data_IF_942542274884
#
_entry.id   IF_942542274884
#
_cell.length_a   1.000
_cell.length_b   1.000
_cell.length_c   1.000
_cell.angle_alpha   90.00
_cell.angle_beta   90.00
_cell.angle_gamma   90.00
#
_symmetry.space_group_name_H-M   'P 1'
#
loop_
_entity.id
_entity.type
_entity.pdbx_description
1 polymer ?
#
# COMPACT_ATOMS: atom_id res chain seq x y z
N UNK A 1 -31.26 -13.47 -3.51
CA UNK A 1 -30.41 -13.41 -4.81
C UNK A 1 -28.82 -14.20 -5.10
N UNK A 2 -29.07 -15.22 -5.83
CA UNK A 2 -27.72 -15.38 -5.97
C UNK A 2 -26.85 -14.71 -6.59
N UNK A 3 -25.39 -14.50 -6.33
CA UNK A 3 -23.96 -13.80 -6.80
C UNK A 3 -24.15 -14.43 -8.38
N UNK A 4 -24.32 -14.46 -9.18
CA UNK A 4 -24.04 -15.02 -10.57
C UNK A 4 -22.66 -15.17 -10.95
N UNK A 5 -21.64 -14.39 -10.37
CA UNK A 5 -20.40 -13.98 -10.62
C UNK A 5 -19.41 -13.49 -9.45
N UNK A 6 -18.84 -14.43 -9.15
CA UNK A 6 -17.76 -13.90 -7.90
C UNK A 6 -16.18 -13.47 -8.41
N UNK A 7 -16.32 -11.81 -8.47
CA UNK A 7 -14.89 -11.57 -8.27
C UNK A 7 -13.51 -12.26 -8.04
N UNK A 8 -12.47 -12.53 -8.77
CA UNK A 8 -11.61 -13.70 -9.03
C UNK A 8 -11.05 -13.59 -7.74
N UNK A 9 -10.26 -12.13 -7.17
CA UNK A 9 -10.32 -12.31 -5.90
C UNK A 9 -10.78 -13.03 -5.26
N UNK A 10 -11.98 -12.80 -4.76
CA UNK A 10 -12.38 -13.65 -4.22
C UNK A 10 -12.27 -15.07 -3.98
N UNK A 11 -12.41 -15.57 -4.94
CA UNK A 11 -12.48 -16.99 -5.35
C UNK A 11 -11.34 -17.58 -5.42
N UNK A 12 -10.23 -16.46 -5.61
CA UNK A 12 -9.13 -17.00 -5.90
C UNK A 12 -8.02 -16.82 -4.48
N UNK A 13 -8.39 -15.70 -3.55
CA UNK A 13 -7.44 -15.03 -3.28
C UNK A 13 -7.57 -15.55 -1.41
N UNK A 14 -9.09 -14.46 -1.57
CA UNK A 14 -10.01 -14.81 -0.07
C UNK A 14 -10.25 -16.16 0.53
N UNK A 15 -10.87 -16.48 -0.50
CA UNK A 15 -11.88 -18.43 -0.23
C UNK A 15 -10.21 -19.30 0.01
N UNK A 16 -8.94 -18.80 -0.59
CA UNK A 16 -7.33 -19.37 -0.25
C UNK A 16 -7.01 -18.94 1.34
N UNK A 17 -7.16 -18.28 1.89
CA UNK A 17 -7.02 -17.37 2.40
C UNK A 17 -5.80 -16.90 2.16
N UNK A 18 -5.52 -16.13 1.47
CA UNK A 18 -4.13 -15.62 0.87
C UNK A 18 -4.14 -14.01 1.09
N UNK A 19 -5.46 -13.49 1.67
CA UNK A 19 -5.32 -12.02 1.69
C UNK A 19 -4.78 -11.52 2.57
N UNK A 20 -4.19 -10.36 2.54
CA UNK A 20 -3.53 -9.69 3.34
C UNK A 20 -4.06 -8.47 4.34
N UNK A 21 -5.62 -8.06 3.31
CA UNK A 21 -6.41 -6.65 3.50
C UNK A 21 -5.67 -5.57 2.96
N UNK A 22 -4.93 -6.22 2.15
CA UNK A 22 -4.00 -4.68 1.03
C UNK A 22 -5.43 -3.43 0.88
N UNK A 23 -6.46 -3.80 0.53
CA UNK A 23 -7.24 -3.20 -0.13
C UNK A 23 -7.48 -2.66 -1.39
N UNK A 24 -6.02 -2.93 -1.90
CA UNK A 24 -5.82 -2.26 -3.72
C UNK A 24 -6.53 -2.70 -4.66
N UNK A 25 -7.32 -3.96 -4.18
CA UNK A 25 -8.25 -4.37 -5.23
C UNK A 25 -9.56 -4.12 -5.50
N UNK A 26 -9.69 -3.62 -4.32
CA UNK A 26 -11.37 -2.66 -4.24
C UNK A 26 -11.81 -1.24 -5.32
N UNK A 27 -9.93 -0.55 -5.05
CA UNK A 27 -9.89 0.27 -6.23
C UNK A 27 -9.92 0.27 -7.65
N UNK A 28 -10.02 -0.84 -7.90
CA UNK A 28 -10.74 -1.60 -8.94
C UNK A 28 -11.71 -2.23 -9.63
N UNK A 29 -12.68 -2.31 -8.71
CA UNK A 29 -13.61 -2.50 -8.21
C UNK A 29 -15.15 -1.97 -7.29
N UNK A 30 -14.54 -0.73 -7.33
CA UNK A 30 -15.74 0.29 -6.18
C UNK A 30 -16.98 0.03 -5.76
N UNK A 31 -17.60 -0.02 -7.02
CA UNK A 31 -19.17 -0.22 -7.13
C UNK A 31 -19.61 -1.58 -6.60
N UNK A 32 -18.49 -3.28 -6.61
CA UNK A 32 -18.51 -4.18 -6.10
C UNK A 32 -18.10 -4.36 -5.39
N UNK A 33 -16.91 -3.80 -4.67
CA UNK A 33 -16.07 -4.44 -3.70
C UNK A 33 -15.95 -3.36 -2.50
N UNK A 34 -16.24 -3.52 -1.27
CA UNK A 34 -15.63 -2.92 0.11
C UNK A 34 -15.05 -3.93 0.80
N UNK A 35 -13.81 -2.97 1.55
CA UNK A 35 -13.04 -3.59 2.73
C UNK A 35 -13.88 -3.86 4.00
N UNK A 36 -13.59 -5.15 4.76
CA UNK A 36 -14.54 -5.10 5.91
C UNK A 36 -14.04 -6.65 6.70
N UNK A 37 -14.11 -6.77 8.07
CA UNK A 37 -13.72 -7.75 8.91
C UNK A 37 -14.40 -8.90 8.49
N UNK A 38 -13.79 -9.99 8.58
CA UNK A 38 -13.95 -11.26 8.60
C UNK A 38 -14.37 -11.72 10.18
N UNK A 39 -14.84 -12.72 10.24
CA UNK A 39 -15.35 -13.15 11.66
C UNK A 39 -13.42 -13.53 12.45
N UNK A 40 -12.69 -13.52 11.93
CA UNK A 40 -11.39 -13.89 12.28
C UNK A 40 -10.34 -11.88 12.39
N UNK A 41 -11.33 -11.44 12.46
CA UNK A 41 -10.77 -9.99 12.52
C UNK A 41 -9.98 -9.44 11.58
N UNK A 42 -9.94 -10.03 10.18
CA UNK A 42 -8.55 -9.84 9.31
C UNK A 42 -9.98 -8.81 7.97
N UNK A 43 -9.14 -7.87 7.99
CA UNK A 43 -9.57 -7.07 6.45
C UNK A 43 -9.55 -7.73 5.33
N UNK A 44 -10.84 -8.16 4.29
CA UNK A 44 -11.24 -8.99 3.56
C UNK A 44 -11.58 -8.10 2.71
N UNK A 45 -11.75 -8.23 1.43
CA UNK A 45 -12.74 -7.30 0.18
C UNK A 45 -13.97 -8.37 0.30
N UNK A 46 -15.05 -7.96 0.36
CA UNK A 46 -16.65 -7.95 0.29
C UNK A 46 -17.32 -7.68 -0.82
N UNK A 47 -18.38 -8.83 -1.22
CA UNK A 47 -18.84 -8.19 -1.97
C UNK A 47 -19.95 -7.42 -1.94
N UNK A 48 -20.26 -6.06 -2.45
CA UNK A 48 -21.35 -5.41 -1.95
C UNK A 48 -22.71 -5.16 -3.40
N UNK A 49 -22.62 -5.39 -4.60
CA UNK A 49 -22.98 -5.62 -5.68
C UNK A 49 -22.29 -6.64 -6.80
N UNK A 50 -23.63 -6.52 -7.71
CA UNK A 50 -22.72 -7.63 -8.69
C UNK A 50 -21.78 -7.14 -9.46
N UNK A 51 -21.08 -8.17 -10.16
CA UNK A 51 -19.81 -7.74 -10.54
C UNK A 51 -19.84 -7.90 -12.39
N UNK A 52 -19.58 -6.48 -12.73
CA UNK A 52 -19.28 -6.62 -14.28
C UNK A 52 -18.60 -6.93 -15.06
N UNK A 53 -16.75 -6.76 -13.96
CA UNK A 53 -15.90 -6.66 -14.58
C UNK A 53 -14.76 -7.96 -13.62
N UNK A 54 -15.39 -9.40 -14.08
CA UNK A 54 -14.88 -10.62 -12.91
C UNK A 54 -13.38 -10.03 -12.76
N UNK A 55 -12.28 -9.88 -13.41
CA UNK A 55 -11.30 -10.04 -13.53
C UNK A 55 -9.88 -8.79 -13.05
N UNK A 56 -10.56 -7.39 -13.12
CA UNK A 56 -9.91 -6.26 -12.97
C UNK A 56 -9.08 -5.87 -11.70
N UNK A 57 -10.06 -6.73 -10.59
CA UNK A 57 -9.26 -6.58 -9.11
C UNK A 57 -8.29 -7.69 -8.53
N UNK A 58 -8.30 -8.89 -9.67
CA UNK A 58 -7.49 -9.68 -9.01
C UNK A 58 -5.71 -9.14 -10.10
N UNK A 59 -6.03 -8.25 -10.96
CA UNK A 59 -4.50 -7.74 -11.38
C UNK A 59 -3.35 -6.98 -10.84
N UNK A 60 -4.32 -6.18 -9.84
CA UNK A 60 -3.45 -5.59 -8.62
C UNK A 60 -3.13 -6.14 -7.21
N UNK A 61 -3.30 -7.59 -7.72
CA UNK A 61 -3.41 -8.05 -6.07
C UNK A 61 -2.09 -8.67 -6.04
N UNK A 62 -1.12 -8.47 -4.60
CA UNK A 62 0.23 -9.31 -4.98
C UNK A 62 0.30 -10.51 -4.63
N UNK A 63 -0.51 -11.04 -4.15
CA UNK A 63 -0.86 -12.70 -4.16
C UNK A 63 -1.21 -13.63 -5.56
N UNK A 64 -2.07 -12.56 -6.48
CA UNK A 64 -2.21 -13.38 -8.24
C UNK A 64 -1.08 -13.99 -8.63
N UNK A 65 -0.87 -14.91 -8.91
CA UNK A 65 -0.12 -15.90 -9.53
C UNK A 65 0.27 -14.87 -11.24
N UNK A 66 -0.77 -14.52 -11.83
CA UNK A 66 -0.66 -13.75 -13.14
C UNK A 66 -0.98 -12.35 -12.80
N UNK A 67 -0.49 -11.66 -12.32
CA UNK A 67 -1.51 -10.09 -11.78
C UNK A 67 -1.57 -9.85 -13.34
N UNK A 68 -0.18 -9.45 -14.31
CA UNK A 68 -0.03 -8.50 -15.52
C UNK A 68 0.78 -9.29 -16.13
N UNK A 69 1.06 -9.45 -17.40
CA UNK A 69 1.52 -10.03 -18.64
C UNK A 69 2.84 -9.09 -18.14
N UNK A 70 3.99 -9.24 -17.97
CA UNK A 70 5.04 -8.66 -17.92
C UNK A 70 5.77 -8.21 -16.65
N UNK A 71 4.28 -8.31 -15.65
CA UNK A 71 5.03 -7.84 -13.97
C UNK A 71 4.60 -8.97 -12.98
N UNK A 72 5.11 -10.17 -13.58
CA UNK A 72 5.00 -11.53 -12.76
C UNK A 72 5.97 -11.37 -11.65
N UNK A 73 6.61 -11.11 -11.64
CA UNK A 73 7.76 -11.20 -10.90
C UNK A 73 7.94 -9.65 -10.09
N UNK A 74 9.22 -9.87 -9.18
CA UNK A 74 10.00 -8.66 -8.52
C UNK A 74 10.73 -8.17 -9.38
N UNK A 75 12.08 -8.91 -10.71
CA UNK A 75 12.50 -8.42 -11.36
C UNK A 75 11.97 -7.63 -12.66
N UNK A 76 10.84 -8.12 -13.18
CA UNK A 76 9.61 -7.30 -13.90
C UNK A 76 9.36 -6.19 -12.95
N UNK A 77 9.08 -6.09 -11.70
CA UNK A 77 8.35 -4.70 -11.21
C UNK A 77 9.79 -4.01 -11.30
N UNK A 78 10.68 -4.48 -10.94
CA UNK A 78 11.82 -3.47 -10.72
C UNK A 78 12.04 -2.75 -12.00
N UNK A 79 12.11 -3.87 -13.30
CA UNK A 79 12.60 -2.88 -14.71
C UNK A 79 12.01 -1.83 -14.81
N UNK A 80 10.37 -2.14 -14.77
CA UNK A 80 8.98 -1.44 -15.04
C UNK A 80 9.80 0.22 -14.67
N UNK A 81 10.04 0.27 -12.99
CA UNK A 81 10.28 1.52 -12.59
C UNK A 81 12.10 2.33 -12.89
N UNK A 82 12.43 1.83 -14.44
CA UNK A 82 13.29 2.19 -14.86
C UNK A 82 14.26 2.99 -14.11
N UNK A 83 14.95 2.09 -13.16
CA UNK A 83 16.17 2.06 -12.60
C UNK A 83 17.11 1.28 -12.85
N UNK A 84 18.23 1.98 -13.58
CA UNK A 84 19.30 1.64 -14.06
C UNK A 84 20.28 1.65 -12.85
N UNK A 85 21.44 0.60 -13.22
CA UNK A 85 22.67 0.07 -12.12
C UNK A 85 22.11 -0.61 -10.70
N UNK A 86 21.30 -1.13 -11.48
CA UNK A 86 20.55 -2.02 -9.71
C UNK A 86 21.85 -2.97 -9.69
N UNK A 87 22.16 -3.03 -8.73
CA UNK A 87 23.04 -4.48 -8.32
C UNK A 87 22.24 -5.52 -7.75
N UNK A 88 22.25 -6.91 -8.23
CA UNK A 88 21.56 -7.98 -7.79
C UNK A 88 22.41 -8.86 -6.29
N UNK A 89 21.59 -9.26 -5.58
CA UNK A 89 22.12 -10.46 -4.98
C UNK A 89 20.58 -11.48 -4.09
N UNK A 90 21.34 -12.82 -3.84
CA UNK A 90 20.17 -13.74 -3.67
C UNK A 90 19.55 -13.51 -2.61
N UNK A 91 20.22 -12.52 -1.82
CA UNK A 91 19.42 -12.03 0.09
C UNK A 91 18.67 -11.22 -0.36
N UNK A 92 18.94 -10.15 -0.93
CA UNK A 92 18.97 -8.49 -0.54
C UNK A 92 17.61 -8.43 -2.04
N UNK A 93 17.84 -9.09 -3.10
CA UNK A 93 16.99 -8.71 -4.13
C UNK A 93 17.69 -7.60 -4.97
N UNK A 94 17.09 -7.03 -5.53
CA UNK A 94 17.70 -5.77 -6.50
C UNK A 94 17.38 -4.68 -5.55
N UNK A 95 19.18 -3.93 -6.00
CA UNK A 95 19.53 -2.41 -4.84
C UNK A 95 20.28 -1.88 -5.29
N UNK A 96 20.32 -0.56 -5.00
CA UNK A 96 21.27 0.53 -5.50
C UNK A 96 22.25 0.68 -4.51
N UNK A 97 21.96 0.89 -3.25
CA UNK A 97 22.78 0.92 -2.08
C UNK A 97 22.86 0.66 -0.87
N UNK A 98 23.20 0.21 -0.28
CA UNK A 98 22.87 -0.10 1.33
C UNK A 98 23.79 0.54 2.39
N UNK A 99 23.29 1.25 3.59
CA UNK A 99 23.15 1.80 4.50
C UNK A 99 23.03 1.27 5.67
N UNK A 100 23.73 1.35 6.95
CA UNK A 100 23.12 1.25 8.34
C UNK A 100 23.38 2.46 9.11
N UNK A 101 22.12 2.60 10.10
CA UNK A 101 22.59 4.00 10.93
C UNK A 101 21.02 3.96 11.75
N UNK A 102 21.24 5.18 12.17
CA UNK A 102 20.16 5.71 13.16
C UNK A 102 19.85 7.39 12.43
N UNK A 103 18.73 7.80 12.84
CA UNK A 103 18.38 9.07 13.18
C UNK A 103 18.71 9.52 14.79
N UNK A 104 19.51 10.44 14.75
CA UNK A 104 19.90 10.61 16.31
C UNK A 104 18.21 11.65 16.91
N UNK A 105 18.13 12.19 16.19
CA UNK A 105 16.70 13.40 16.36
C UNK A 105 15.28 12.29 16.82
N UNK A 106 15.03 10.88 15.88
CA UNK A 106 13.87 10.06 15.83
C UNK A 106 13.72 9.01 16.74
N UNK A 107 15.39 8.70 17.15
CA UNK A 107 15.65 6.99 17.73
C UNK A 107 14.78 6.82 18.89
N UNK A 108 14.94 8.15 19.69
CA UNK A 108 14.11 7.83 20.70
C UNK A 108 12.79 7.25 20.93
N UNK A 109 12.06 8.11 19.89
CA UNK A 109 10.50 8.22 20.00
C UNK A 109 9.91 6.83 18.47
N UNK A 110 10.99 6.30 17.94
CA UNK A 110 10.98 5.17 16.86
C UNK A 110 10.98 3.65 17.33
N UNK A 111 10.33 3.02 17.07
CA UNK A 111 10.31 1.53 17.16
C UNK A 111 11.98 0.54 16.99
N UNK A 112 12.36 1.82 16.21
CA UNK A 112 13.84 1.27 15.67
C UNK A 112 14.71 1.90 15.61
N UNK A 113 15.96 2.24 14.25
CA UNK A 113 16.49 3.40 14.37
C UNK A 113 16.09 4.74 13.78
N UNK A 114 15.03 4.83 13.33
CA UNK A 114 13.93 6.17 13.15
C UNK A 114 14.01 7.14 11.75
N UNK A 115 15.09 5.65 11.08
CA UNK A 115 15.34 6.76 9.71
C UNK A 115 14.66 6.85 9.06
N UNK A 116 13.31 5.86 8.74
CA UNK A 116 11.77 5.99 7.98
C UNK A 116 11.26 7.50 8.29
N UNK A 117 11.30 7.26 9.55
CA UNK A 117 10.68 9.02 9.98
C UNK A 117 11.32 9.77 9.70
N UNK A 118 12.72 10.17 9.99
CA UNK A 118 13.47 11.21 9.30
C UNK A 118 13.46 11.27 7.67
N UNK A 119 13.71 10.38 6.82
CA UNK A 119 13.48 10.73 5.49
C UNK A 119 12.24 10.94 5.18
N UNK A 120 11.42 10.48 5.81
CA UNK A 120 9.84 11.60 5.54
C UNK A 120 9.97 12.29 5.80
N UNK A 121 10.21 13.04 6.72
CA UNK A 121 10.25 14.17 7.36
C UNK A 121 10.83 15.14 6.10
N UNK A 122 12.16 14.96 6.14
CA UNK A 122 13.29 15.72 5.14
C UNK A 122 12.41 16.30 3.83
N UNK A 123 11.66 14.30 3.17
CA UNK A 123 11.14 15.06 1.58
C UNK A 123 9.84 15.95 2.19
N UNK A 124 9.37 16.17 2.61
CA UNK A 124 8.11 17.10 3.16
C UNK A 124 8.59 18.20 3.42
N UNK A 125 9.61 18.33 4.11
CA UNK A 125 10.43 19.94 4.55
C UNK A 125 10.90 20.28 3.05
N UNK A 126 11.72 19.59 2.44
CA UNK A 126 12.27 19.93 1.10
C UNK A 126 11.16 19.78 -0.48
N UNK A 127 9.66 20.04 -0.01
CA UNK A 127 8.75 19.91 -0.99
C UNK A 127 8.77 18.69 -2.06
N UNK A 128 9.71 17.82 -2.05
CA UNK A 128 9.47 16.51 -2.65
C UNK A 128 8.22 16.12 -2.54
N UNK A 129 7.36 16.10 -1.50
CA UNK A 129 6.26 15.26 -1.45
C UNK A 129 5.03 16.87 -0.26
N UNK A 130 3.92 16.40 -0.50
CA UNK A 130 3.06 16.92 -0.01
C UNK A 130 2.20 16.58 1.36
N UNK A 131 2.27 15.45 1.20
CA UNK A 131 1.84 14.36 2.40
C UNK A 131 2.45 12.79 2.38
N UNK A 132 2.87 12.94 3.87
CA UNK A 132 2.78 11.16 4.01
C UNK A 132 1.65 10.33 4.56
N UNK A 133 1.14 8.98 3.82
CA UNK A 133 0.61 8.34 4.16
C UNK A 133 0.94 6.99 4.63
N UNK A 134 0.72 7.15 6.17
CA UNK A 134 1.19 5.92 7.08
C UNK A 134 0.03 5.55 7.94
N UNK A 135 0.19 4.54 9.05
CA UNK A 135 -0.65 4.28 10.06
C UNK A 135 -0.95 5.11 11.19
N UNK A 136 -1.84 5.75 11.15
CA UNK A 136 -2.51 6.32 12.56
C UNK A 136 -3.29 5.87 13.72
N UNK A 137 -3.25 6.07 14.60
CA UNK A 137 -4.62 5.97 15.03
C UNK A 137 -6.08 6.83 14.39
N UNK A 138 -7.15 5.86 14.43
CA UNK A 138 -8.27 6.49 13.85
C UNK A 138 -9.21 7.21 14.96
N UNK A 139 -9.30 8.41 14.07
CA UNK A 139 -9.80 9.40 14.88
C UNK A 139 -11.42 9.70 14.38
N UNK A 140 -11.87 9.31 13.93
CA UNK A 140 -13.12 9.06 13.07
C UNK A 140 -14.31 7.54 12.97
N UNK A 141 -13.25 6.65 12.96
CA UNK A 141 -14.02 5.01 13.27
C UNK A 141 -14.02 4.35 14.76
N UNK A 142 -15.20 4.45 15.22
CA UNK A 142 -15.25 3.38 16.22
C UNK A 142 -15.07 1.80 16.30
N UNK A 143 -15.08 1.31 14.64
CA UNK A 143 -14.84 0.38 14.09
C UNK A 143 -13.21 -0.30 14.13
N UNK A 144 -12.23 0.85 14.10
CA UNK A 144 -11.07 0.44 13.84
C UNK A 144 -9.84 1.56 14.82
N UNK A 145 -9.19 0.52 15.52
CA UNK A 145 -7.94 1.56 16.28
C UNK A 145 -7.36 2.36 15.36
N UNK A 146 -6.90 1.51 14.38
CA UNK A 146 -5.60 2.13 13.23
C UNK A 146 -6.27 2.36 11.91
N UNK A 147 -5.63 3.09 11.26
CA UNK A 147 -5.95 3.00 10.02
C UNK A 147 -5.11 4.03 8.98
N UNK A 148 -4.86 3.69 7.57
CA UNK A 148 -3.97 4.83 6.89
C UNK A 148 -4.39 6.15 7.12
N UNK A 149 -3.77 6.76 7.20
CA UNK A 149 -3.97 8.39 7.11
C UNK A 149 -2.95 9.32 6.59
N UNK A 150 -3.43 10.80 5.98
CA UNK A 150 -2.48 11.64 5.71
C UNK A 150 -1.36 11.89 6.69
N UNK A 151 -0.58 12.81 6.56
CA UNK A 151 0.50 13.81 7.52
C UNK A 151 1.20 14.50 6.45
N UNK A 152 0.08 16.08 6.77
CA UNK A 152 0.64 16.99 6.12
C UNK A 152 1.92 18.23 7.09
N UNK A 153 2.08 17.40 8.08
CA UNK A 153 3.05 18.09 8.94
C UNK A 153 4.38 17.14 9.25
N UNK A 154 5.80 17.33 9.65
CA UNK A 154 6.60 16.68 10.44
C UNK A 154 6.07 16.73 11.74
N UNK A 155 5.32 17.33 12.66
CA UNK A 155 4.96 16.88 13.89
C UNK A 155 3.82 15.50 13.77
N UNK A 156 3.16 15.38 12.48
CA UNK A 156 2.02 14.26 12.50
C UNK A 156 2.91 12.91 11.82
N UNK A 157 3.87 13.18 11.11
CA UNK A 157 4.27 12.27 10.96
C UNK A 157 5.40 11.65 12.09
N UNK A 158 5.97 12.31 12.95
CA UNK A 158 6.78 12.20 14.07
C UNK A 158 5.65 11.50 15.41
N UNK A 159 4.14 11.90 15.35
CA UNK A 159 3.36 11.17 15.88
C UNK A 159 2.83 9.68 15.69
N UNK A 160 2.82 9.92 14.00
CA UNK A 160 2.98 8.44 13.42
C UNK A 160 3.49 7.18 13.64
N UNK A 161 4.81 7.88 14.34
CA UNK A 161 6.14 7.06 13.93
C UNK A 161 5.51 5.64 15.03
N UNK A 162 6.61 4.75 15.26
CA UNK A 162 6.45 3.34 16.01
C UNK A 162 4.80 2.47 15.07
N UNK A 163 6.05 1.14 15.08
CA UNK A 163 4.90 0.18 14.21
C UNK A 163 3.59 -0.11 15.11
N UNK A 164 2.50 -0.44 14.42
CA UNK A 164 1.44 -0.68 14.74
C UNK A 164 1.01 -1.79 14.22
N UNK A 165 0.94 -3.17 14.99
CA UNK A 165 0.34 -4.23 14.68
C UNK A 165 -0.89 -4.71 15.26
N UNK A 166 -2.06 -4.09 14.15
CA UNK A 166 -3.26 -4.22 13.61
C UNK A 166 -3.54 -4.54 12.10
N UNK A 167 -4.86 -4.70 11.79
CA UNK A 167 -5.23 -4.90 10.73
C UNK A 167 -5.64 -3.76 10.07
N UNK A 168 -4.94 -3.35 8.97
CA UNK A 168 -5.62 -1.63 8.04
C UNK A 168 -5.47 -2.36 6.97
N UNK A 169 -5.79 -1.57 6.04
CA UNK A 169 -6.62 -0.90 4.26
C UNK A 169 -5.90 -0.10 3.66
N UNK A 170 -5.59 -0.17 2.65
CA UNK A 170 -5.33 1.26 2.04
C UNK A 170 -6.65 1.71 1.46
N UNK A 171 -7.72 0.85 1.09
CA UNK A 171 -8.84 1.61 0.35
C UNK A 171 -9.27 2.98 0.07
N UNK A 172 -9.48 3.40 2.09
CA UNK A 172 -9.93 4.87 1.44
C UNK A 172 -8.63 5.65 1.29
N UNK A 173 -7.42 5.61 1.51
CA UNK A 173 -6.25 6.73 1.13
C UNK A 173 -5.97 6.28 -0.61
N UNK A 174 -6.06 5.47 -1.19
CA UNK A 174 -6.14 4.93 -2.50
C UNK A 174 -7.12 6.19 -2.97
N UNK A 175 -8.16 6.24 -2.65
CA UNK A 175 -9.48 6.83 -3.30
C UNK A 175 -8.49 8.68 -2.66
N UNK A 176 -8.14 8.63 -1.95
CA UNK A 176 -7.83 10.37 -1.47
C UNK A 176 -7.01 10.69 -3.05
N UNK A 177 -5.78 9.32 -3.05
CA UNK A 177 -4.37 9.79 -3.95
C UNK A 177 -5.24 10.22 -5.11
N UNK A 178 -6.58 9.59 -5.85
CA UNK A 178 -7.41 9.20 -7.20
C UNK A 178 -7.78 11.19 -6.98
N UNK A 179 -8.28 11.79 -5.95
CA UNK A 179 -8.94 12.98 -5.99
C UNK A 179 -8.20 14.17 -5.53
N UNK A 180 -7.10 14.01 -5.25
CA UNK A 180 -6.25 14.99 -4.28
C UNK A 180 -4.95 15.36 -5.51
N UNK A 181 -4.67 16.43 -6.03
CA UNK A 181 -3.68 16.74 -6.87
C UNK A 181 -2.18 16.61 -6.29
N UNK A 182 -1.81 15.96 -5.82
CA UNK A 182 -0.70 16.46 -4.93
C UNK A 182 0.30 14.89 -5.12
N UNK A 183 1.83 15.21 -4.44
CA UNK A 183 2.80 14.22 -4.37
C UNK A 183 2.82 13.62 -2.93
N UNK A 184 2.70 12.43 -2.59
CA UNK A 184 2.67 11.63 -1.64
C UNK A 184 3.77 10.29 -1.71
N UNK A 185 4.41 10.61 -0.30
CA UNK A 185 4.95 9.07 -0.11
C UNK A 185 4.49 8.02 1.15
N UNK A 186 4.27 6.79 0.82
CA UNK A 186 3.40 5.82 1.38
C UNK A 186 4.83 4.71 2.29
N UNK A 187 3.58 4.63 3.46
CA UNK A 187 4.92 3.29 4.19
C UNK A 187 3.95 2.00 3.84
N UNK A 188 4.52 1.35 3.80
CA UNK A 188 4.00 -0.46 3.77
C UNK A 188 4.38 -1.50 4.10
N UNK A 189 4.14 -2.49 4.53
CA UNK A 189 4.66 -4.08 4.24
C UNK A 189 4.86 -4.33 2.92
N UNK A 190 5.92 -5.38 2.83
CA UNK A 190 5.90 -5.83 1.47
C UNK A 190 5.06 -6.21 0.49
N UNK A 191 4.17 -6.77 0.87
CA UNK A 191 2.74 -7.23 0.31
C UNK A 191 1.97 -6.11 -0.26
N UNK A 192 1.42 -5.04 0.44
CA UNK A 192 1.17 -3.57 0.40
C UNK A 192 1.92 -2.99 -0.90
N UNK A 193 3.51 -2.79 -0.64
CA UNK A 193 4.52 -2.42 -1.66
C UNK A 193 4.22 -2.68 -2.78
N UNK A 194 4.36 -4.14 -2.57
CA UNK A 194 4.13 -4.88 -4.05
C UNK A 194 2.67 -4.55 -4.72
N UNK A 195 1.42 -4.57 -4.14
CA UNK A 195 0.00 -4.16 -4.44
C UNK A 195 -0.02 -2.80 -5.01
N UNK A 196 0.54 -2.24 -4.32
CA UNK A 196 1.11 -0.41 -4.68
C UNK A 196 2.01 -0.54 -6.24
N UNK A 197 2.50 -1.32 -6.34
CA UNK A 197 3.68 -1.02 -7.51
C UNK A 197 2.75 -1.90 -8.78
N UNK A 198 1.94 -2.96 -8.77
CA UNK A 198 1.14 -3.10 -9.82
C UNK A 198 0.29 -2.14 -9.81
N UNK A 199 -0.58 -0.99 -8.86
CA UNK A 199 -1.17 -0.44 -8.83
C UNK A 199 -0.64 1.15 -9.87
N UNK A 200 0.52 1.10 -9.89
CA UNK A 200 1.40 2.34 -10.72
C UNK A 200 0.97 1.83 -11.69
N UNK A 201 1.58 0.74 -12.10
CA UNK A 201 1.83 -0.07 -13.54
C UNK A 201 0.84 0.15 -14.10
N UNK A 202 -0.34 -0.02 -13.34
CA UNK A 202 -2.11 -0.23 -14.09
C UNK A 202 -2.30 1.57 -14.40
N UNK A 203 -2.08 2.05 -14.00
CA UNK A 203 -2.24 3.29 -13.74
C UNK A 203 -1.35 4.96 -13.24
N UNK A 204 -1.11 5.21 -14.39
CA UNK A 204 -0.17 6.87 -14.88
C UNK A 204 -0.48 7.78 -13.36
N UNK A 205 -1.59 7.99 -13.03
CA UNK A 205 -2.18 8.71 -11.79
C UNK A 205 -1.42 8.43 -10.84
N UNK A 206 -1.51 7.22 -10.59
CA UNK A 206 -0.86 6.27 -8.99
C UNK A 206 0.87 6.79 -9.07
N UNK A 207 1.21 6.41 -10.56
CA UNK A 207 2.91 6.89 -10.86
C UNK A 207 3.22 7.95 -10.28
N UNK A 208 2.47 8.62 -11.31
CA UNK A 208 3.09 10.54 -10.83
C UNK A 208 2.59 11.13 -9.69
N UNK A 209 1.98 10.27 -8.97
CA UNK A 209 1.03 11.08 -7.46
C UNK A 209 2.00 10.48 -6.42
N UNK A 210 2.61 9.06 -6.64
CA UNK A 210 3.01 8.32 -5.61
C UNK A 210 4.54 8.17 -5.63
N UNK A 211 5.41 9.08 -5.18
CA UNK A 211 6.85 9.42 -5.44
C UNK A 211 7.46 8.75 -4.49
N UNK A 212 7.42 7.95 -3.74
CA UNK A 212 8.00 7.04 -2.54
C UNK A 212 7.36 6.26 -2.19
N UNK A 213 7.96 5.32 -1.72
CA UNK A 213 7.43 4.12 -0.64
C UNK A 213 8.98 3.41 -0.17
N UNK A 214 8.07 3.40 1.44
CA UNK A 214 9.37 3.62 2.25
C UNK A 214 8.67 1.75 3.58
#
# INVERSE_FOLDING_TARGET
MTIKNNPKVISKIVDNNLCTGCGICVTECENTLSMDFNENGFYVPTIINNCDSLSNCIKVCPFNDKPIKDLANEDEINKSLNRDKLKKNKHLGNYLNLYAGHSIKHRKTSSSGGIATFVLSELLRNGEIDYVISVKKSLENESSIYEYALSGSVDEISNSSKTKYYPVTLAKVLKIIEEKDANFAITGVPCFVKGIRLKQFKNELYKKRIKFIV
#
